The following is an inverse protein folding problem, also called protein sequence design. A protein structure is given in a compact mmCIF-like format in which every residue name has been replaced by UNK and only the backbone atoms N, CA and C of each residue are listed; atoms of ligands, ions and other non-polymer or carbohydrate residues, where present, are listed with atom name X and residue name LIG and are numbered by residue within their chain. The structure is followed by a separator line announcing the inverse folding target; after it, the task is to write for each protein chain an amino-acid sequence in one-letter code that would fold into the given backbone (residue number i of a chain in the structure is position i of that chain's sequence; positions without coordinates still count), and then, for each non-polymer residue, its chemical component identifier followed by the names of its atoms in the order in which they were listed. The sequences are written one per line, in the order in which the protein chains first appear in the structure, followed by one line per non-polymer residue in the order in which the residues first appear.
data_IF_256738913813
#
_entry.id   IF_256738913813
#
_cell.length_a   1.000
_cell.length_b   1.000
_cell.length_c   1.000
_cell.angle_alpha   90.00
_cell.angle_beta   90.00
_cell.angle_gamma   90.00
#
_symmetry.space_group_name_H-M   'P 1'
#
loop_
_entity.id
_entity.type
_entity.pdbx_description
1 polymer ?
#
# COMPACT_ATOMS: atom_id res chain seq x y z
N UNK A 1 16.03 -13.28 -24.89
CA UNK A 1 14.66 -12.94 -25.33
C UNK A 1 13.87 -14.08 -24.83
N UNK A 2 14.67 -15.15 -25.21
CA UNK A 2 13.94 -16.68 -24.84
C UNK A 2 13.87 -16.57 -23.19
N UNK A 3 14.81 -16.07 -22.29
CA UNK A 3 14.95 -16.41 -20.70
C UNK A 3 13.09 -15.63 -20.18
N UNK A 4 13.22 -14.41 -20.91
CA UNK A 4 11.88 -13.71 -20.73
C UNK A 4 10.60 -14.17 -20.74
N UNK A 5 10.68 -14.84 -21.91
CA UNK A 5 9.12 -15.70 -22.44
C UNK A 5 8.67 -16.95 -21.32
N UNK A 6 10.32 -17.49 -21.15
CA UNK A 6 10.19 -18.28 -19.71
C UNK A 6 9.61 -18.22 -18.86
N UNK A 7 10.04 -17.02 -18.45
CA UNK A 7 9.70 -16.20 -17.16
C UNK A 7 8.55 -16.01 -17.03
N UNK A 8 7.75 -15.31 -18.12
CA UNK A 8 5.97 -14.70 -18.10
C UNK A 8 5.55 -16.33 -17.94
N UNK A 9 5.76 -17.58 -18.94
CA UNK A 9 4.91 -18.38 -19.34
C UNK A 9 4.85 -19.31 -17.62
N UNK A 10 6.79 -19.26 -16.99
CA UNK A 10 6.15 -19.50 -15.64
C UNK A 10 5.36 -18.60 -14.53
N UNK A 11 5.24 -17.34 -14.93
CA UNK A 11 4.55 -16.27 -13.95
C UNK A 11 3.15 -16.49 -14.34
N UNK A 12 2.53 -16.91 -15.51
CA UNK A 12 0.84 -16.57 -15.75
C UNK A 12 0.15 -17.98 -15.50
N UNK A 13 1.65 -19.19 -15.51
CA UNK A 13 0.61 -20.27 -15.45
C UNK A 13 1.02 -20.89 -14.24
N UNK A 14 1.36 -20.27 -12.98
CA UNK A 14 2.27 -20.66 -11.73
C UNK A 14 2.68 -21.98 -11.87
N UNK A 15 3.87 -22.03 -12.25
CA UNK A 15 4.52 -22.93 -12.45
C UNK A 15 5.93 -22.48 -11.32
N UNK A 16 6.10 -23.25 -10.64
CA UNK A 16 7.54 -23.18 -9.84
C UNK A 16 8.68 -23.09 -10.73
N UNK A 17 9.68 -22.18 -10.26
CA UNK A 17 10.80 -21.78 -10.68
C UNK A 17 11.82 -22.99 -10.62
N UNK A 18 11.28 -23.96 -9.71
CA UNK A 18 12.39 -24.90 -8.79
C UNK A 18 12.03 -26.17 -10.66
N UNK A 19 11.04 -26.01 -11.24
CA UNK A 19 10.90 -26.92 -12.89
C UNK A 19 12.36 -26.46 -13.93
N UNK A 20 12.54 -25.38 -13.57
CA UNK A 20 13.90 -25.35 -14.41
C UNK A 20 14.95 -25.40 -14.97
N UNK A 21 15.54 -26.16 -13.55
CA UNK A 21 16.93 -26.65 -13.21
C UNK A 21 16.65 -28.19 -12.89
N UNK A 22 15.17 -28.94 -12.52
CA UNK A 22 14.94 -30.27 -12.87
C UNK A 22 15.07 -31.12 -14.15
N UNK A 23 16.25 -32.41 -14.45
CA UNK A 23 16.77 -33.01 -15.49
C UNK A 23 15.91 -32.93 -16.74
N UNK A 24 14.78 -33.85 -16.91
CA UNK A 24 13.71 -33.95 -17.08
C UNK A 24 13.43 -32.50 -18.05
N UNK A 25 12.94 -31.44 -17.12
CA UNK A 25 13.11 -30.16 -18.29
C UNK A 25 14.00 -29.40 -18.91
N UNK A 26 15.10 -29.62 -18.34
CA UNK A 26 16.18 -29.23 -19.41
C UNK A 26 16.71 -30.24 -20.40
N UNK A 27 16.59 -31.28 -20.27
CA UNK A 27 16.54 -32.13 -21.16
C UNK A 27 15.14 -32.08 -22.44
N UNK A 28 14.35 -31.55 -21.98
CA UNK A 28 13.32 -31.33 -23.19
C UNK A 28 13.81 -29.97 -23.73
N UNK A 29 14.27 -28.85 -22.96
CA UNK A 29 14.75 -27.96 -23.86
C UNK A 29 15.91 -28.02 -24.72
N UNK A 30 16.49 -28.93 -24.47
CA UNK A 30 18.08 -29.57 -25.03
C UNK A 30 17.41 -29.88 -26.05
N UNK A 31 16.67 -31.12 -26.35
CA UNK A 31 15.96 -31.56 -27.53
C UNK A 31 14.93 -30.54 -28.51
N UNK A 32 14.71 -29.43 -27.96
CA UNK A 32 14.02 -28.11 -28.79
C UNK A 32 15.49 -27.47 -29.41
N UNK A 33 16.09 -27.08 -28.26
CA UNK A 33 17.36 -26.21 -28.80
C UNK A 33 18.80 -26.78 -27.83
N UNK A 34 19.56 -27.50 -29.01
CA UNK A 34 20.54 -28.01 -28.08
C UNK A 34 21.59 -27.18 -27.55
N UNK A 35 21.46 -25.91 -28.18
CA UNK A 35 23.03 -25.43 -27.81
C UNK A 35 22.04 -23.64 -26.78
N UNK A 36 20.74 -24.15 -26.25
CA UNK A 36 20.54 -23.27 -25.18
C UNK A 36 20.74 -23.94 -23.60
N UNK A 37 21.11 -22.62 -23.09
CA UNK A 37 21.78 -23.17 -21.51
C UNK A 37 20.29 -22.49 -20.86
N UNK A 38 19.10 -22.82 -19.90
CA UNK A 38 18.45 -22.65 -18.89
C UNK A 38 19.06 -21.71 -17.99
N UNK A 39 18.83 -20.39 -17.58
CA UNK A 39 18.95 -19.99 -16.54
C UNK A 39 18.79 -20.61 -15.31
N UNK A 40 19.09 -20.74 -14.16
CA UNK A 40 19.09 -21.28 -12.80
C UNK A 40 17.54 -20.43 -12.48
N UNK A 41 16.93 -21.59 -11.25
CA UNK A 41 16.19 -20.68 -10.60
C UNK A 41 16.33 -19.79 -9.75
N UNK A 42 17.57 -19.25 -9.28
CA UNK A 42 18.01 -18.45 -8.57
C UNK A 42 17.98 -17.21 -9.71
N UNK A 43 18.14 -17.17 -10.35
CA UNK A 43 18.12 -16.26 -11.82
C UNK A 43 17.27 -15.93 -12.45
N UNK A 44 16.57 -16.53 -12.38
CA UNK A 44 14.80 -16.85 -12.92
C UNK A 44 14.36 -15.61 -12.24
N UNK A 45 14.11 -16.39 -10.53
CA UNK A 45 13.21 -15.97 -9.52
C UNK A 45 13.73 -14.13 -9.08
N UNK A 46 14.89 -14.08 -9.23
CA UNK A 46 15.53 -12.92 -8.59
C UNK A 46 15.67 -12.05 -9.84
N UNK A 47 17.18 -12.01 -11.03
CA UNK A 47 17.33 -11.00 -11.43
C UNK A 47 16.06 -10.85 -12.85
N UNK A 48 15.89 -11.54 -13.62
CA UNK A 48 14.86 -11.72 -14.74
C UNK A 48 13.65 -11.07 -14.08
N UNK A 49 13.36 -12.07 -13.01
CA UNK A 49 11.79 -10.94 -12.82
C UNK A 49 12.01 -9.82 -11.77
N UNK A 50 13.17 -9.35 -11.29
CA UNK A 50 13.20 -7.59 -11.12
C UNK A 50 13.80 -7.16 -12.11
N UNK A 51 13.82 -7.34 -13.07
CA UNK A 51 14.58 -7.02 -14.56
C UNK A 51 12.93 -6.50 -15.18
N UNK A 52 11.91 -7.64 -15.36
CA UNK A 52 10.19 -7.35 -15.75
C UNK A 52 10.08 -6.70 -15.05
N UNK A 53 9.88 -6.69 -13.51
CA UNK A 53 9.29 -5.86 -12.53
C UNK A 53 9.98 -4.11 -12.53
N UNK A 54 10.83 -4.05 -13.02
CA UNK A 54 11.44 -2.35 -13.47
C UNK A 54 10.86 -2.26 -14.39
N UNK A 55 11.14 -2.88 -15.95
CA UNK A 55 10.73 -2.61 -16.73
C UNK A 55 9.23 -2.39 -17.11
N UNK A 56 8.09 -2.86 -16.37
CA UNK A 56 6.58 -3.14 -16.21
C UNK A 56 6.15 -1.82 -15.83
N UNK A 57 7.20 -1.06 -14.35
CA UNK A 57 6.97 -0.35 -13.69
C UNK A 57 7.48 0.92 -14.56
N UNK A 58 8.34 1.34 -15.20
CA UNK A 58 9.03 2.36 -15.73
C UNK A 58 8.09 2.52 -17.12
N UNK A 59 7.30 1.75 -17.65
CA UNK A 59 6.36 1.84 -18.36
C UNK A 59 4.55 2.15 -18.09
N UNK A 60 4.91 1.84 -16.86
CA UNK A 60 3.42 2.48 -15.96
C UNK A 60 3.99 3.44 -15.64
N UNK A 61 4.62 3.74 -14.89
CA UNK A 61 4.94 5.21 -14.65
C UNK A 61 4.87 5.99 -16.16
N UNK A 62 5.45 5.59 -16.79
CA UNK A 62 5.40 6.88 -18.48
C UNK A 62 3.81 6.85 -18.94
N UNK A 63 3.12 6.13 -18.78
CA UNK A 63 1.36 6.27 -19.04
C UNK A 63 0.97 7.06 -17.74
N UNK A 64 1.57 6.78 -16.35
CA UNK A 64 0.66 7.66 -15.41
C UNK A 64 0.92 8.93 -14.97
N UNK A 65 2.72 9.33 -15.59
CA UNK A 65 2.44 10.62 -15.86
C UNK A 65 2.11 11.98 -15.93
N UNK A 66 1.17 11.77 -16.68
CA UNK A 66 0.18 12.64 -17.95
C UNK A 66 -0.93 12.05 -16.97
N UNK A 67 -1.33 11.46 -16.48
CA UNK A 67 -2.99 11.12 -15.96
C UNK A 67 -2.96 12.31 -14.52
N UNK A 68 -4.17 13.00 -14.81
CA UNK A 68 -4.91 13.93 -13.51
C UNK A 68 -5.67 12.75 -12.48
N UNK A 69 -6.04 12.03 -12.72
CA UNK A 69 -6.97 11.11 -11.93
C UNK A 69 -6.69 9.43 -11.72
N UNK A 70 -6.23 9.34 -10.26
CA UNK A 70 -5.83 8.25 -9.80
C UNK A 70 -6.61 6.92 -10.03
N UNK A 71 -8.35 7.22 -10.44
CA UNK A 71 -9.14 6.01 -10.83
C UNK A 71 -8.95 5.85 -12.22
N UNK A 72 -8.38 6.95 -12.93
CA UNK A 72 -8.47 6.60 -14.63
C UNK A 72 -6.88 6.04 -14.75
N UNK A 73 -5.88 6.20 -13.73
CA UNK A 73 -4.66 5.20 -13.81
C UNK A 73 -5.02 4.08 -13.46
N UNK A 74 -5.34 3.83 -12.10
CA UNK A 74 -6.07 2.22 -11.80
C UNK A 74 -6.75 1.64 -12.85
N UNK A 75 -7.97 2.04 -13.83
CA UNK A 75 -8.69 1.49 -14.61
C UNK A 75 -7.46 1.26 -15.66
N UNK A 76 -6.63 1.82 -16.43
CA UNK A 76 -5.81 1.98 -17.61
C UNK A 76 -5.15 0.51 -16.97
N UNK A 77 -4.41 1.00 -15.95
CA UNK A 77 -3.49 -0.78 -15.50
C UNK A 77 -4.08 -1.31 -15.34
N UNK A 78 -5.24 -1.88 -14.70
CA UNK A 78 -5.86 -3.02 -14.53
C UNK A 78 -6.39 -3.81 -16.31
N UNK A 79 -6.84 -2.96 -17.09
CA UNK A 79 -7.22 -3.10 -18.50
C UNK A 79 -5.90 -3.58 -19.29
N UNK A 80 -4.85 -2.98 -18.99
CA UNK A 80 -3.93 -3.34 -19.63
C UNK A 80 -2.46 -4.46 -19.14
N UNK A 81 -2.71 -4.65 -17.95
CA UNK A 81 -1.73 -5.87 -17.13
C UNK A 81 -2.91 -6.35 -16.10
N UNK A 82 -3.51 -7.02 -16.72
CA UNK A 82 -4.75 -7.85 -15.66
C UNK A 82 -4.00 -8.55 -14.43
N UNK A 83 -2.85 -9.16 -14.67
CA UNK A 83 -1.96 -9.94 -13.83
C UNK A 83 -1.26 -8.85 -12.71
N UNK A 84 -2.03 -7.53 -12.49
CA UNK A 84 -1.14 -6.54 -11.73
C UNK A 84 -2.16 -6.52 -10.80
N UNK A 85 -2.58 -7.08 -9.80
CA UNK A 85 -3.03 -6.41 -8.49
C UNK A 85 -3.16 -4.57 -7.80
N UNK A 86 -4.04 -3.62 -8.51
CA UNK A 86 -3.64 -3.04 -7.65
C UNK A 86 -3.97 -2.92 -6.74
N UNK A 87 -3.15 -2.82 -5.34
CA UNK A 87 -3.74 -2.92 -3.79
C UNK A 87 -4.13 -1.28 -3.64
N UNK A 88 -5.48 -0.88 -3.15
CA UNK A 88 -5.77 0.10 -2.08
C UNK A 88 -4.79 0.67 -1.09
N UNK A 89 -4.37 2.00 -1.23
CA UNK A 89 -3.66 2.25 0.22
C UNK A 89 -4.24 1.75 1.44
N UNK A 90 -4.01 1.02 2.77
CA UNK A 90 -3.76 0.29 3.74
C UNK A 90 -4.51 1.39 4.34
N UNK A 91 -3.74 3.13 5.00
CA UNK A 91 -4.17 4.26 5.52
C UNK A 91 -5.24 4.44 5.08
N UNK A 92 -5.55 4.82 3.54
CA UNK A 92 -7.19 5.27 3.06
C UNK A 92 -7.98 4.26 3.31
N UNK A 93 -8.02 2.64 3.19
CA UNK A 93 -8.73 1.54 3.82
C UNK A 93 -9.18 2.00 5.03
N UNK A 94 -8.75 2.05 6.40
CA UNK A 94 -8.02 2.14 7.56
C UNK A 94 -9.17 3.79 8.04
N UNK A 95 -8.82 4.69 7.09
CA UNK A 95 -9.36 6.24 7.33
C UNK A 95 -10.59 5.76 6.80
N UNK A 96 -11.22 5.09 6.05
CA UNK A 96 -12.68 5.31 5.29
C UNK A 96 -13.57 4.36 6.58
N UNK A 97 -13.34 3.27 6.93
CA UNK A 97 -13.85 2.99 8.11
C UNK A 97 -13.69 3.15 9.42
N UNK A 98 -12.99 4.20 9.89
CA UNK A 98 -12.73 4.82 10.83
C UNK A 98 -13.43 6.05 10.54
N UNK A 99 -13.67 6.45 9.49
CA UNK A 99 -14.77 7.89 9.03
C UNK A 99 -15.92 7.47 9.37
N UNK A 100 -16.69 5.95 8.84
CA UNK A 100 -17.86 5.60 8.58
C UNK A 100 -18.00 5.63 10.16
N UNK A 101 -17.46 4.55 10.99
CA UNK A 101 -17.62 4.27 12.40
C UNK A 101 -17.85 5.87 12.85
N UNK A 102 -17.30 6.37 12.87
CA UNK A 102 -16.88 8.23 13.31
C UNK A 102 -18.83 8.83 13.20
N UNK A 103 -19.35 8.37 12.08
CA UNK A 103 -20.31 8.82 11.55
C UNK A 103 -21.54 8.48 12.01
N UNK A 104 -21.49 7.31 12.72
CA UNK A 104 -22.81 6.68 13.33
C UNK A 104 -23.34 7.31 14.10
N UNK A 105 -24.52 7.48 14.58
CA UNK A 105 -24.90 8.46 15.36
C UNK A 105 -24.76 8.31 16.58
N UNK A 106 -24.41 7.26 17.50
CA UNK A 106 -23.43 7.03 18.58
C UNK A 106 -22.37 7.46 18.92
N UNK A 107 -21.70 7.49 17.44
CA UNK A 107 -20.20 8.30 17.75
C UNK A 107 -19.85 9.17 16.98
N UNK A 108 -20.75 10.04 17.00
CA UNK A 108 -20.62 11.12 16.29
C UNK A 108 -21.24 12.18 17.21
N UNK A 109 -22.10 11.95 17.72
CA UNK A 109 -22.94 12.77 19.29
C UNK A 109 -21.86 12.41 20.48
N UNK A 110 -20.91 11.32 20.76
CA UNK A 110 -20.20 11.47 21.35
C UNK A 110 -19.04 12.22 21.71
N UNK A 111 -18.53 12.11 19.96
CA UNK A 111 -17.23 13.10 19.57
C UNK A 111 -17.61 14.17 20.00
N UNK A 112 -19.37 15.18 19.50
CA UNK A 112 -19.53 16.09 19.61
C UNK A 112 -19.55 17.01 21.15
N UNK A 113 -19.81 16.04 22.00
CA UNK A 113 -19.49 16.12 23.34
C UNK A 113 -18.16 16.20 23.55
N UNK A 114 -17.54 15.35 23.60
CA UNK A 114 -15.92 15.05 23.78
C UNK A 114 -15.28 16.45 22.95
N UNK A 115 -15.60 17.21 22.26
CA UNK A 115 -15.20 18.11 21.06
C UNK A 115 -15.71 19.79 21.92
N UNK A 116 -16.85 19.47 22.58
CA UNK A 116 -17.29 20.46 23.45
C UNK A 116 -16.12 20.72 24.94
N UNK A 117 -15.90 19.88 25.08
CA UNK A 117 -14.94 20.23 26.31
C UNK A 117 -13.32 20.06 25.83
N UNK A 118 -12.88 19.98 24.95
CA UNK A 118 -11.76 20.19 24.42
C UNK A 118 -11.67 21.83 23.71
N UNK A 119 -13.04 22.59 23.09
CA UNK A 119 -13.16 23.82 22.99
C UNK A 119 -13.24 24.57 24.43
N UNK A 120 -13.71 24.17 25.45
CA UNK A 120 -13.80 25.04 26.82
C UNK A 120 -12.14 25.31 27.33
N UNK A 121 -11.56 23.89 27.00
CA UNK A 121 -10.34 24.42 28.02
C UNK A 121 -9.21 24.97 26.84
N UNK A 122 -9.43 25.17 25.53
CA UNK A 122 -9.33 25.46 24.37
C UNK A 122 -9.51 27.19 24.92
N UNK A 123 -10.62 27.63 24.84
CA UNK A 123 -10.89 28.73 24.72
C UNK A 123 -10.33 29.33 26.28
N UNK A 124 -10.23 28.43 27.29
CA UNK A 124 -10.03 29.41 28.68
C UNK A 124 -8.64 29.36 28.95
N UNK A 125 -8.21 30.55 28.75
CA UNK A 125 -6.52 30.68 29.02
C UNK A 125 -6.38 30.12 30.47
N UNK A 126 -6.85 30.40 31.37
CA UNK A 126 -6.53 29.99 32.52
C UNK A 126 -6.81 28.60 32.63
N UNK A 127 -7.53 27.91 33.09
CA UNK A 127 -7.88 26.45 32.88
C UNK A 127 -7.18 25.74 31.72
N UNK A 128 -6.75 26.11 30.81
CA UNK A 128 -5.77 25.62 29.77
C UNK A 128 -4.71 25.68 30.98
N UNK A 129 -3.87 26.69 31.00
CA UNK A 129 -2.49 27.07 31.62
C UNK A 129 -2.70 26.12 32.98
N UNK A 130 -3.76 25.70 33.58
CA UNK A 130 -3.49 24.67 34.81
C UNK A 130 -3.58 23.01 34.55
N UNK A 131 -4.08 23.14 33.33
CA UNK A 131 -4.36 21.85 32.42
C UNK A 131 -2.48 21.37 32.23
N UNK A 132 -1.98 22.28 31.42
CA UNK A 132 -0.81 22.51 31.16
C UNK A 132 0.61 21.71 31.91
N UNK A 133 -0.12 22.35 33.56
CA UNK A 133 0.81 22.47 34.40
C UNK A 133 0.31 20.65 34.82
N UNK A 134 -1.14 20.58 35.38
CA UNK A 134 -0.95 19.04 35.60
C UNK A 134 -0.24 18.24 34.68
N UNK A 135 0.24 18.54 33.33
CA UNK A 135 0.34 17.22 32.72
C UNK A 135 1.40 17.52 32.94
N UNK A 136 2.53 18.42 33.04
CA UNK A 136 3.82 18.39 33.61
C UNK A 136 3.96 17.47 34.37
N UNK A 137 3.41 17.93 35.78
CA UNK A 137 3.47 17.45 36.91
C UNK A 137 3.45 15.56 36.78
N UNK A 138 2.85 15.34 36.36
CA UNK A 138 2.29 14.06 35.91
C UNK A 138 3.29 13.75 35.00
N UNK A 139 4.08 14.13 34.16
CA UNK A 139 5.07 13.46 33.37
C UNK A 139 4.81 12.52 31.99
N UNK A 140 3.23 13.24 31.80
CA UNK A 140 2.71 12.94 30.59
C UNK A 140 3.23 13.28 29.10
N UNK A 141 4.18 12.54 28.56
CA UNK A 141 4.60 12.70 27.44
C UNK A 141 3.82 12.65 26.38
N UNK A 142 3.15 13.73 25.57
CA UNK A 142 2.81 14.13 24.19
C UNK A 142 1.84 15.64 23.55
N UNK A 143 1.18 15.27 22.83
CA UNK A 143 0.78 16.37 22.79
C UNK A 143 -0.64 16.64 23.61
N UNK A 144 -1.28 17.86 23.73
CA UNK A 144 -2.35 18.37 24.58
C UNK A 144 -3.43 18.18 23.57
N UNK A 145 -4.73 18.36 24.57
CA UNK A 145 -6.22 18.00 23.46
C UNK A 145 -6.08 18.45 22.43
N UNK A 146 -6.50 17.69 21.49
CA UNK A 146 -6.90 18.42 19.96
C UNK A 146 -8.44 18.19 19.79
N UNK A 147 -8.73 19.24 18.77
CA UNK A 147 -10.62 18.85 18.16
C UNK A 147 -10.43 17.71 17.31
N UNK A 148 -11.64 16.87 17.32
CA UNK A 148 -11.52 15.75 16.44
C UNK A 148 -11.55 16.46 15.34
N UNK A 149 -11.05 16.24 13.81
CA UNK A 149 -11.42 16.87 12.68
C UNK A 149 -11.87 16.03 11.55
N UNK A 150 -12.61 16.04 10.81
CA UNK A 150 -13.50 15.40 9.74
C UNK A 150 -12.25 14.83 8.54
N UNK A 151 -11.14 15.26 8.34
CA UNK A 151 -9.96 15.14 7.10
C UNK A 151 -9.46 14.21 7.64
N UNK A 152 -9.06 13.52 9.02
CA UNK A 152 -7.90 12.87 9.52
C UNK A 152 -8.13 12.07 10.54
N UNK A 153 -8.47 11.11 10.10
CA UNK A 153 -8.53 9.79 10.95
C UNK A 153 -7.43 9.71 12.45
N UNK A 154 -6.47 10.29 12.67
CA UNK A 154 -5.74 10.52 13.30
C UNK A 154 -6.32 11.17 14.58
N UNK A 155 -6.89 12.23 14.32
CA UNK A 155 -7.60 13.15 14.76
C UNK A 155 -8.26 12.96 15.99
N UNK A 156 -8.90 11.91 15.35
CA UNK A 156 -9.93 11.07 16.53
C UNK A 156 -9.43 9.87 17.24
N UNK A 157 -8.07 9.47 17.36
CA UNK A 157 -7.55 9.08 18.14
C UNK A 157 -6.51 9.83 19.24
N UNK A 158 -5.92 10.58 18.40
CA UNK A 158 -5.02 11.99 18.94
C UNK A 158 -5.31 12.80 20.03
#
# INVERSE_FOLDING_TARGET
EIDFAFLKAFICCGISFSIIETPFFINALKLLNEKYNPPSRTTLSTTLLYIEVARITLKMNKEIKNLQNLTLAKNIIHSKYPFIMTLPCIAHQLHLISYDVCHLPYTSNLISKCNKIVFYFNKSTLVGSLLNNIIKDVLIIGGGLKLACKTRWTTYYD
#
